data_IF_392486877011
#
_entry.id   IF_392486877011
#
_cell.length_a   1.000
_cell.length_b   1.000
_cell.length_c   1.000
_cell.angle_alpha   90.00
_cell.angle_beta   90.00
_cell.angle_gamma   90.00
#
_symmetry.space_group_name_H-M   'P 1'
#
loop_
_entity.id
_entity.type
_entity.pdbx_description
1 polymer ?
#
# COMPACT_ATOMS: atom_id res chain seq x y z
N UNK A 1 30.82 102.63 -87.73
CA UNK A 1 28.87 102.27 -87.11
C UNK A 1 28.85 103.08 -86.00
N UNK A 2 27.78 104.14 -85.79
CA UNK A 2 27.36 104.50 -84.36
C UNK A 2 26.89 103.64 -83.24
N UNK A 3 27.44 103.83 -82.48
CA UNK A 3 26.99 103.43 -80.86
C UNK A 3 25.52 102.95 -80.95
N UNK A 4 24.52 103.34 -81.38
CA UNK A 4 23.09 103.04 -81.21
C UNK A 4 23.36 102.54 -82.75
N UNK A 5 23.71 102.32 -83.74
CA UNK A 5 23.46 101.10 -84.58
C UNK A 5 24.43 99.71 -84.24
N UNK A 6 25.31 99.98 -83.40
CA UNK A 6 25.84 98.83 -82.92
C UNK A 6 25.10 98.17 -81.66
N UNK A 7 24.43 98.75 -80.80
CA UNK A 7 23.69 98.23 -79.58
C UNK A 7 22.61 97.65 -80.34
N UNK A 8 21.66 98.37 -81.54
CA UNK A 8 20.31 97.86 -82.29
C UNK A 8 21.11 96.60 -83.05
N UNK A 9 21.85 95.93 -83.22
CA UNK A 9 22.02 95.01 -84.36
C UNK A 9 22.08 93.53 -84.42
N UNK A 10 21.77 93.41 -85.16
CA UNK A 10 20.84 91.79 -85.24
C UNK A 10 21.91 90.63 -84.32
N UNK A 11 23.28 91.19 -85.02
CA UNK A 11 24.07 89.78 -83.76
C UNK A 11 23.51 89.38 -82.04
N UNK A 12 23.14 90.51 -81.51
CA UNK A 12 22.79 90.55 -80.40
C UNK A 12 21.71 89.80 -79.71
N UNK A 13 20.71 89.83 -81.05
CA UNK A 13 19.86 89.06 -81.05
C UNK A 13 19.71 87.75 -81.10
N UNK A 14 20.70 87.27 -82.25
CA UNK A 14 21.17 85.57 -81.83
C UNK A 14 22.15 85.12 -81.11
N UNK A 15 22.99 86.12 -80.61
CA UNK A 15 23.68 85.31 -79.24
C UNK A 15 22.71 85.20 -78.25
N UNK A 16 21.68 85.98 -77.98
CA UNK A 16 20.48 85.72 -77.14
C UNK A 16 19.76 84.12 -77.29
N UNK A 17 19.44 84.39 -78.50
CA UNK A 17 18.87 83.17 -78.94
C UNK A 17 19.66 81.48 -78.78
N UNK A 18 21.07 81.82 -79.22
CA UNK A 18 21.56 80.95 -78.77
C UNK A 18 21.88 80.30 -77.40
N UNK A 19 22.21 81.50 -76.82
CA UNK A 19 22.34 81.73 -75.43
C UNK A 19 21.12 80.81 -74.48
N UNK A 20 19.78 81.09 -75.14
CA UNK A 20 18.87 80.63 -74.66
C UNK A 20 18.67 79.18 -74.77
N UNK A 21 18.89 79.00 -76.02
CA UNK A 21 18.57 77.41 -76.50
C UNK A 21 20.05 76.16 -75.90
N UNK A 22 21.08 76.79 -75.79
CA UNK A 22 22.21 76.40 -74.97
C UNK A 22 21.57 75.39 -73.75
N UNK A 23 20.72 76.78 -72.75
CA UNK A 23 20.68 76.77 -71.51
C UNK A 23 19.37 76.02 -71.35
N UNK A 24 18.29 75.72 -72.74
CA UNK A 24 17.18 75.07 -72.27
C UNK A 24 17.33 73.15 -72.44
N UNK A 25 16.55 73.30 -70.88
CA UNK A 25 16.75 72.15 -70.30
C UNK A 25 16.80 70.40 -71.15
N UNK A 26 16.22 70.58 -72.46
CA UNK A 26 16.05 69.62 -74.02
C UNK A 26 17.26 69.13 -74.13
N UNK A 27 18.00 70.45 -74.20
CA UNK A 27 19.34 70.19 -75.10
C UNK A 27 20.42 70.14 -74.04
N UNK A 28 20.44 70.14 -72.66
CA UNK A 28 20.93 69.79 -71.44
C UNK A 28 21.18 68.54 -71.49
N UNK A 29 20.33 68.16 -71.81
CA UNK A 29 20.31 65.90 -71.14
C UNK A 29 20.45 65.64 -72.81
N UNK A 30 20.25 65.99 -73.98
CA UNK A 30 21.15 65.46 -74.96
C UNK A 30 22.56 65.66 -75.83
N UNK A 31 23.15 66.81 -74.75
CA UNK A 31 24.64 67.20 -75.43
C UNK A 31 25.62 66.57 -74.36
N UNK A 32 26.68 66.43 -74.63
CA UNK A 32 27.85 65.75 -73.47
C UNK A 32 27.94 67.19 -72.68
N UNK A 33 28.35 67.42 -71.50
CA UNK A 33 29.05 68.07 -70.56
C UNK A 33 30.18 68.89 -71.42
N UNK A 34 31.25 68.20 -71.81
CA UNK A 34 32.51 69.10 -72.49
C UNK A 34 31.68 70.07 -73.73
N UNK A 35 30.77 69.61 -74.64
CA UNK A 35 30.13 70.36 -75.52
C UNK A 35 29.77 71.53 -75.00
N UNK A 36 28.53 71.37 -74.25
CA UNK A 36 28.03 72.39 -72.81
C UNK A 36 28.71 73.51 -72.73
N UNK A 37 29.53 72.91 -71.85
CA UNK A 37 30.76 74.26 -71.22
C UNK A 37 31.57 74.42 -72.28
N UNK A 38 31.78 73.73 -73.81
CA UNK A 38 32.16 74.83 -74.90
C UNK A 38 31.40 76.36 -75.16
N UNK A 39 29.81 75.72 -75.60
CA UNK A 39 29.08 76.63 -75.64
C UNK A 39 28.69 78.03 -74.98
N UNK A 40 28.89 77.44 -73.61
CA UNK A 40 28.41 78.52 -72.66
C UNK A 40 29.90 79.31 -72.42
N UNK A 41 31.07 79.18 -72.28
CA UNK A 41 32.34 79.75 -72.26
C UNK A 41 32.31 80.39 -73.81
N UNK A 42 31.84 79.99 -75.16
CA UNK A 42 32.11 80.44 -75.85
C UNK A 42 31.14 81.90 -76.10
N UNK A 43 30.25 81.36 -75.47
CA UNK A 43 28.86 82.71 -75.65
C UNK A 43 29.30 83.73 -74.44
N UNK A 44 30.10 83.36 -73.59
CA UNK A 44 29.88 84.27 -72.65
C UNK A 44 31.47 85.31 -73.00
N UNK A 45 32.10 84.67 -73.82
CA UNK A 45 33.49 85.43 -74.70
C UNK A 45 33.09 85.99 -75.43
N UNK A 46 31.81 86.28 -75.83
CA UNK A 46 31.65 86.56 -77.52
C UNK A 46 31.01 87.70 -76.60
N UNK A 47 29.75 87.68 -75.56
CA UNK A 47 29.25 88.61 -75.09
C UNK A 47 30.46 89.74 -74.23
N UNK A 48 31.54 89.33 -73.32
CA UNK A 48 32.49 90.44 -72.62
C UNK A 48 33.08 91.13 -73.73
N UNK A 49 33.56 90.45 -74.61
CA UNK A 49 33.92 91.16 -76.16
C UNK A 49 33.46 91.88 -76.79
N UNK A 50 32.20 91.79 -77.27
CA UNK A 50 31.22 92.61 -77.71
C UNK A 50 30.71 93.97 -76.89
N UNK A 51 30.42 93.79 -75.32
CA UNK A 51 30.57 94.78 -74.25
C UNK A 51 32.05 95.96 -73.96
N UNK A 52 33.05 95.26 -74.43
CA UNK A 52 34.45 96.33 -74.48
C UNK A 52 34.59 96.76 -75.65
N UNK A 53 33.66 96.36 -77.03
CA UNK A 53 34.45 97.10 -78.02
C UNK A 53 33.75 98.25 -78.23
N UNK A 54 34.96 99.12 -78.91
CA UNK A 54 34.92 100.62 -79.27
C UNK A 54 34.07 100.73 -80.98
N UNK A 55 32.39 100.73 -80.65
CA UNK A 55 31.98 100.76 -81.89
C UNK A 55 31.91 102.04 -82.97
N UNK A 56 32.66 102.89 -82.45
CA UNK A 56 32.60 103.98 -84.03
C UNK A 56 33.78 103.48 -84.85
N UNK A 57 34.65 102.30 -84.41
CA UNK A 57 35.44 102.06 -85.36
C UNK A 57 35.70 100.42 -86.05
N UNK A 58 34.09 99.90 -85.52
CA UNK A 58 33.31 98.76 -86.01
C UNK A 58 33.32 98.88 -87.99
N UNK A 59 33.44 97.87 -88.22
CA UNK A 59 32.84 98.15 -89.50
C UNK A 59 32.11 96.58 -89.41
N UNK A 60 30.32 97.62 -90.09
CA UNK A 60 29.15 96.33 -89.94
C UNK A 60 29.67 95.02 -90.58
N UNK A 61 29.74 95.10 -91.68
CA UNK A 61 30.57 93.16 -92.36
C UNK A 61 30.72 92.21 -91.65
N UNK A 62 31.74 93.15 -90.39
CA UNK A 62 32.60 91.65 -88.99
C UNK A 62 31.28 91.51 -88.46
N UNK A 63 30.42 92.24 -88.01
CA UNK A 63 28.96 91.79 -87.38
C UNK A 63 27.99 91.36 -87.69
N UNK A 64 27.56 91.33 -89.33
CA UNK A 64 27.15 90.68 -90.06
C UNK A 64 27.66 89.40 -89.82
N UNK A 65 28.72 88.89 -90.43
CA UNK A 65 29.22 88.02 -90.48
C UNK A 65 29.09 86.88 -89.42
N UNK A 66 29.53 87.83 -87.93
CA UNK A 66 29.55 86.87 -86.76
C UNK A 66 28.02 86.49 -86.42
N UNK A 67 27.03 87.37 -86.62
CA UNK A 67 25.76 86.81 -86.48
C UNK A 67 25.51 85.96 -87.66
N UNK A 68 25.78 86.25 -88.93
CA UNK A 68 25.39 84.89 -89.66
C UNK A 68 26.06 83.45 -88.75
N UNK A 69 27.28 83.50 -88.57
CA UNK A 69 28.21 82.33 -88.32
C UNK A 69 27.68 81.59 -86.51
N UNK A 70 26.84 82.80 -85.91
CA UNK A 70 25.87 82.29 -84.82
C UNK A 70 24.69 81.82 -84.96
N UNK A 71 24.30 82.50 -86.24
CA UNK A 71 22.74 81.93 -86.58
C UNK A 71 22.58 80.17 -87.52
N UNK A 72 24.01 79.80 -88.12
CA UNK A 72 23.92 78.65 -88.22
C UNK A 72 24.87 77.98 -87.01
N UNK A 73 25.29 78.37 -86.58
CA UNK A 73 25.55 77.51 -84.87
C UNK A 73 24.14 76.87 -84.49
N UNK A 74 23.15 78.14 -83.98
CA UNK A 74 21.95 77.85 -83.40
C UNK A 74 20.96 76.69 -84.75
N UNK A 75 21.15 76.92 -86.04
CA UNK A 75 20.71 75.84 -87.15
C UNK A 75 21.26 74.56 -86.97
N UNK A 76 22.39 74.74 -86.74
CA UNK A 76 23.43 73.50 -86.16
C UNK A 76 22.68 72.97 -84.96
N UNK A 77 22.28 73.36 -84.29
CA UNK A 77 21.77 72.62 -82.59
C UNK A 77 20.42 72.40 -83.01
N UNK A 78 19.57 72.96 -83.54
CA UNK A 78 18.41 72.96 -83.66
C UNK A 78 18.06 71.25 -84.17
N UNK A 79 18.87 71.37 -85.67
CA UNK A 79 18.87 70.09 -86.64
C UNK A 79 19.48 68.94 -85.29
N UNK A 80 20.18 69.10 -84.30
CA UNK A 80 20.67 67.76 -83.28
C UNK A 80 19.71 67.90 -82.86
N UNK A 81 18.84 68.54 -82.26
CA UNK A 81 17.71 67.89 -81.21
C UNK A 81 16.52 67.13 -81.83
N UNK A 82 16.11 67.76 -83.40
CA UNK A 82 15.65 66.49 -84.38
C UNK A 82 15.96 65.24 -84.83
N UNK A 83 17.33 64.89 -84.84
CA UNK A 83 17.95 63.95 -85.39
C UNK A 83 18.83 63.13 -84.61
N UNK A 84 19.51 63.67 -83.26
CA UNK A 84 20.81 63.62 -82.66
C UNK A 84 21.92 62.99 -83.63
N UNK A 85 22.22 63.68 -84.33
CA UNK A 85 23.49 63.27 -85.10
C UNK A 85 24.71 64.07 -84.60
N UNK A 86 25.70 63.53 -84.39
CA UNK A 86 26.76 64.18 -83.43
C UNK A 86 27.75 65.20 -84.32
N UNK A 87 27.16 64.40 -85.56
CA UNK A 87 28.00 65.75 -86.67
C UNK A 87 27.45 67.34 -86.70
N UNK A 88 26.53 67.47 -86.31
CA UNK A 88 25.48 68.85 -85.89
C UNK A 88 26.20 69.41 -84.94
N UNK A 89 26.48 69.04 -83.87
CA UNK A 89 27.21 69.61 -82.74
C UNK A 89 28.42 69.88 -82.85
N UNK A 90 29.44 68.91 -83.89
CA UNK A 90 30.46 69.20 -84.56
C UNK A 90 30.52 70.70 -85.28
N UNK A 91 29.31 70.65 -86.08
CA UNK A 91 29.32 71.88 -87.25
C UNK A 91 28.97 73.05 -86.70
N UNK A 92 27.94 72.96 -85.45
CA UNK A 92 27.40 73.91 -83.79
C UNK A 92 29.12 74.54 -83.69
N UNK A 93 30.27 73.48 -83.56
CA UNK A 93 31.30 74.46 -82.83
C UNK A 93 32.49 75.05 -84.03
N UNK A 94 32.14 74.29 -84.76
CA UNK A 94 33.11 75.20 -85.80
C UNK A 94 32.51 76.20 -86.64
N UNK A 95 31.24 76.87 -86.55
CA UNK A 95 30.49 78.20 -86.35
C UNK A 95 31.00 79.03 -85.63
N UNK A 96 30.49 78.59 -84.04
CA UNK A 96 31.15 79.28 -83.06
C UNK A 96 32.48 79.57 -83.32
N UNK A 97 33.43 78.90 -83.25
CA UNK A 97 34.86 79.13 -83.73
C UNK A 97 35.00 80.02 -84.59
N UNK A 98 34.13 80.20 -85.87
CA UNK A 98 34.50 81.11 -86.58
C UNK A 98 34.30 82.62 -86.37
N UNK A 99 32.93 82.51 -85.86
CA UNK A 99 32.93 83.46 -84.82
C UNK A 99 33.58 84.27 -83.78
N UNK A 100 34.41 83.57 -82.95
CA UNK A 100 35.23 83.52 -81.84
C UNK A 100 36.34 83.82 -82.75
N UNK A 101 36.60 83.75 -83.81
CA UNK A 101 38.21 84.26 -84.68
C UNK A 101 38.16 85.54 -85.05
N UNK A 102 36.36 85.71 -85.03
CA UNK A 102 35.91 87.25 -85.75
C UNK A 102 36.12 88.47 -84.65
N UNK A 103 35.37 87.95 -83.54
CA UNK A 103 34.70 88.71 -82.35
C UNK A 103 36.38 89.56 -81.97
N UNK A 104 37.41 88.19 -81.97
CA UNK A 104 38.53 88.49 -81.08
C UNK A 104 39.49 89.68 -81.89
N UNK A 105 39.53 89.90 -83.07
CA UNK A 105 40.16 91.30 -84.13
C UNK A 105 39.04 92.38 -83.77
N UNK A 106 37.84 92.20 -83.12
CA UNK A 106 37.26 93.68 -83.20
C UNK A 106 37.81 94.64 -81.85
N UNK A 107 38.15 95.72 -82.33
CA UNK A 107 38.71 97.44 -81.50
C UNK A 107 38.34 97.05 -80.05
N UNK A 108 39.39 97.09 -78.96
CA UNK A 108 39.25 96.98 -77.50
C UNK A 108 40.27 98.45 -77.30
N UNK A 109 39.63 99.12 -75.79
CA UNK A 109 40.10 99.86 -75.37
C UNK A 109 41.32 99.14 -74.37
N UNK A 110 42.36 99.00 -74.66
CA UNK A 110 43.73 98.34 -73.80
C UNK A 110 44.11 99.25 -73.23
N UNK A 111 44.03 99.34 -71.87
CA UNK A 111 44.75 100.00 -70.41
C UNK A 111 46.36 98.93 -70.00
N UNK A 112 47.22 99.15 -70.02
CA UNK A 112 48.74 98.55 -70.33
C UNK A 112 49.02 97.45 -68.37
N UNK A 113 48.24 97.63 -68.10
CA UNK A 113 48.58 97.63 -66.44
C UNK A 113 47.61 96.31 -65.75
N UNK A 114 46.29 95.91 -65.94
CA UNK A 114 45.34 95.34 -64.98
C UNK A 114 45.03 94.31 -65.04
N UNK A 115 45.94 93.07 -66.07
CA UNK A 115 44.96 91.84 -65.98
C UNK A 115 46.47 90.54 -65.83
N UNK A 116 47.07 90.32 -64.73
CA UNK A 116 47.91 89.01 -64.20
C UNK A 116 47.02 88.18 -63.79
N UNK A 117 45.92 87.57 -64.51
CA UNK A 117 45.04 86.02 -64.15
C UNK A 117 45.49 85.37 -64.22
N UNK A 118 47.18 85.34 -64.61
CA UNK A 118 48.24 83.95 -64.39
C UNK A 118 48.26 82.96 -63.15
N UNK A 119 48.27 84.24 -61.72
CA UNK A 119 48.82 84.11 -60.85
C UNK A 119 47.49 83.83 -59.70
N UNK A 120 46.16 83.74 -59.87
CA UNK A 120 44.93 83.52 -59.74
C UNK A 120 44.47 81.79 -60.60
N UNK A 121 44.67 82.00 -61.85
CA UNK A 121 44.40 80.88 -62.27
C UNK A 121 45.35 79.21 -61.84
N UNK A 122 46.96 80.10 -61.44
CA UNK A 122 47.64 78.95 -60.57
C UNK A 122 47.02 78.55 -59.62
N UNK A 123 47.24 79.69 -58.35
CA UNK A 123 46.36 79.31 -57.34
C UNK A 123 45.21 78.46 -57.26
N UNK A 124 44.04 78.60 -57.94
CA UNK A 124 42.85 77.89 -58.30
C UNK A 124 43.36 76.56 -58.99
N UNK A 125 44.15 76.56 -59.80
CA UNK A 125 44.39 74.46 -60.23
C UNK A 125 45.49 74.35 -59.03
N UNK A 126 46.05 74.64 -58.31
CA UNK A 126 46.70 74.18 -56.91
C UNK A 126 45.42 73.92 -56.06
N UNK A 127 44.71 74.24 -56.00
CA UNK A 127 43.73 74.44 -54.64
C UNK A 127 43.11 73.43 -55.66
N UNK A 128 42.55 73.03 -56.63
CA UNK A 128 41.83 71.78 -57.57
C UNK A 128 42.55 70.71 -57.14
N UNK A 129 43.50 70.95 -57.30
CA UNK A 129 44.81 69.28 -57.74
C UNK A 129 44.61 69.21 -56.25
N UNK A 130 44.83 69.87 -55.25
CA UNK A 130 44.60 69.34 -53.57
C UNK A 130 43.17 68.54 -52.95
N UNK A 131 42.69 69.37 -53.41
CA UNK A 131 40.85 68.70 -53.17
C UNK A 131 40.51 67.63 -54.07
N UNK A 132 41.35 67.41 -55.49
CA UNK A 132 41.50 66.23 -55.82
C UNK A 132 41.70 65.15 -55.22
N UNK A 133 43.30 65.16 -54.98
CA UNK A 133 44.07 64.51 -54.21
C UNK A 133 43.62 63.88 -52.80
N UNK A 134 42.86 65.18 -52.12
CA UNK A 134 41.77 64.50 -51.12
C UNK A 134 40.26 63.60 -51.49
N UNK A 135 39.21 64.24 -52.14
CA UNK A 135 38.26 63.28 -52.70
C UNK A 135 38.69 62.01 -53.47
N UNK A 136 40.07 62.12 -54.08
CA UNK A 136 40.79 60.51 -54.10
C UNK A 136 40.76 59.66 -53.04
N UNK A 137 41.62 59.94 -51.90
CA UNK A 137 41.81 59.71 -51.00
C UNK A 137 40.40 59.13 -50.10
N UNK A 138 39.74 60.13 -50.28
CA UNK A 138 38.20 60.07 -49.15
C UNK A 138 37.72 58.84 -50.25
N UNK A 139 37.55 58.49 -51.37
CA UNK A 139 37.03 57.90 -52.21
C UNK A 139 37.63 56.39 -52.10
N UNK A 140 39.01 55.93 -51.61
CA UNK A 140 39.44 55.27 -52.06
C UNK A 140 39.39 54.76 -50.44
N UNK A 141 39.48 55.34 -49.06
CA UNK A 141 39.22 54.69 -47.57
C UNK A 141 37.46 54.34 -48.10
N UNK A 142 36.29 54.74 -48.24
CA UNK A 142 35.21 54.86 -48.60
C UNK A 142 34.81 53.19 -49.37
N UNK A 143 35.59 53.28 -50.11
CA UNK A 143 36.05 52.21 -50.83
C UNK A 143 36.18 50.76 -50.07
N UNK A 144 37.40 50.93 -49.53
CA UNK A 144 37.86 50.17 -48.70
C UNK A 144 36.52 49.30 -47.31
N UNK A 145 35.81 50.70 -46.57
CA UNK A 145 34.81 50.05 -45.83
C UNK A 145 34.14 49.70 -46.46
N UNK A 146 33.25 49.93 -47.79
CA UNK A 146 32.68 49.13 -48.27
C UNK A 146 32.74 47.48 -48.51
N UNK A 147 34.30 47.57 -49.23
CA UNK A 147 34.21 45.78 -49.03
C UNK A 147 34.46 45.37 -48.00
N UNK A 148 35.05 45.97 -47.08
CA UNK A 148 34.78 44.96 -45.52
C UNK A 148 33.09 45.33 -44.93
N UNK A 149 32.37 46.13 -44.72
CA UNK A 149 30.88 46.11 -44.69
C UNK A 149 30.63 44.93 -45.24
N UNK A 150 30.87 44.77 -46.93
CA UNK A 150 30.60 43.49 -47.53
C UNK A 150 30.98 42.41 -47.10
N UNK A 151 31.70 42.15 -47.16
CA UNK A 151 32.51 40.89 -45.90
C UNK A 151 31.84 40.45 -45.23
N UNK A 152 31.94 41.40 -43.66
CA UNK A 152 31.22 41.00 -42.61
C UNK A 152 29.73 40.57 -42.36
N UNK A 153 28.91 41.22 -43.72
CA UNK A 153 27.51 41.17 -44.26
C UNK A 153 27.44 40.04 -44.89
N UNK A 154 28.38 39.29 -45.65
CA UNK A 154 28.41 37.82 -45.74
C UNK A 154 28.81 36.74 -44.95
N UNK A 155 29.65 37.28 -43.78
CA UNK A 155 29.96 36.60 -42.78
C UNK A 155 28.34 36.34 -42.22
N UNK A 156 27.81 37.41 -41.70
CA UNK A 156 26.68 37.46 -40.80
C UNK A 156 25.59 36.20 -41.65
N UNK A 157 25.29 36.81 -42.97
CA UNK A 157 24.47 36.22 -43.52
C UNK A 157 24.97 34.18 -43.58
N UNK A 158 25.70 34.12 -43.58
CA UNK A 158 26.15 32.40 -43.54
C UNK A 158 26.10 31.73 -41.91
N UNK A 159 25.75 33.08 -40.92
CA UNK A 159 26.40 32.68 -39.31
C UNK A 159 24.60 32.45 -39.42
N UNK A 160 23.95 32.84 -39.94
CA UNK A 160 22.05 33.09 -39.93
C UNK A 160 21.40 31.71 -40.09
N UNK A 161 22.09 31.45 -41.35
CA UNK A 161 21.82 30.28 -42.05
C UNK A 161 22.61 28.61 -41.49
N UNK A 162 23.39 29.27 -40.33
CA UNK A 162 24.00 27.58 -40.00
C UNK A 162 23.11 28.00 -38.37
N UNK A 163 22.92 29.13 -38.06
CA UNK A 163 22.06 29.11 -36.82
C UNK A 163 20.75 28.37 -36.96
N UNK A 164 19.95 29.16 -38.24
CA UNK A 164 18.86 28.40 -38.17
C UNK A 164 18.22 26.77 -38.53
N UNK A 165 19.38 26.62 -39.44
CA UNK A 165 19.78 24.85 -39.65
C UNK A 165 19.60 24.22 -38.16
N UNK A 166 20.52 24.71 -36.52
CA UNK A 166 21.01 24.28 -36.02
C UNK A 166 19.69 24.02 -35.35
N UNK A 167 19.24 25.33 -35.10
CA UNK A 167 17.59 25.26 -34.34
C UNK A 167 16.49 24.61 -35.08
N UNK A 168 16.07 24.31 -36.42
CA UNK A 168 15.54 23.65 -37.01
C UNK A 168 16.37 22.43 -36.31
N UNK A 169 17.32 21.49 -36.36
CA UNK A 169 17.84 20.14 -35.74
C UNK A 169 17.09 20.18 -34.78
N UNK A 170 17.32 21.01 -33.50
CA UNK A 170 17.48 21.09 -31.94
C UNK A 170 15.36 20.81 -31.86
N UNK A 171 14.69 21.31 -32.86
CA UNK A 171 13.57 21.20 -32.71
C UNK A 171 12.83 19.86 -33.27
N UNK A 172 13.63 19.44 -33.99
CA UNK A 172 13.23 17.94 -34.32
C UNK A 172 13.47 16.86 -33.74
N UNK A 173 14.83 17.21 -33.11
CA UNK A 173 15.37 16.38 -31.84
C UNK A 173 14.33 16.49 -30.53
N UNK A 174 13.80 17.81 -30.39
CA UNK A 174 13.14 17.76 -28.89
C UNK A 174 11.86 17.20 -29.52
N UNK A 175 11.04 17.55 -30.56
CA UNK A 175 9.98 16.57 -30.92
C UNK A 175 9.90 15.17 -30.86
N UNK A 176 10.59 14.55 -31.39
CA UNK A 176 11.25 13.55 -31.12
C UNK A 176 11.24 12.64 -29.76
N UNK A 177 12.12 13.28 -28.92
CA UNK A 177 12.31 13.29 -27.58
C UNK A 177 11.12 12.76 -26.86
N UNK A 178 9.88 14.09 -26.99
CA UNK A 178 8.79 14.39 -26.43
C UNK A 178 7.83 13.08 -26.97
N UNK A 179 7.77 12.66 -28.12
CA UNK A 179 7.62 11.66 -28.92
C UNK A 179 7.66 10.26 -28.36
N UNK A 180 9.21 10.00 -28.04
CA UNK A 180 9.50 8.86 -27.07
C UNK A 180 9.31 9.03 -25.54
N UNK A 181 9.16 9.79 -25.56
CA UNK A 181 8.82 10.23 -23.45
C UNK A 181 6.93 9.67 -23.49
N UNK A 182 6.86 10.51 -23.95
CA UNK A 182 4.58 10.07 -24.16
C UNK A 182 4.76 8.58 -24.47
N UNK A 183 5.19 7.92 -25.59
CA UNK A 183 4.92 6.98 -25.68
C UNK A 183 5.47 5.78 -24.31
N UNK A 184 7.52 5.89 -23.99
CA UNK A 184 7.59 5.13 -23.14
C UNK A 184 6.43 5.80 -21.84
N UNK A 185 6.18 6.82 -21.44
CA UNK A 185 5.21 6.89 -20.32
C UNK A 185 4.13 6.41 -20.01
N UNK A 186 3.32 6.41 -22.01
CA UNK A 186 1.94 5.75 -21.60
C UNK A 186 2.19 3.65 -21.86
N UNK A 187 3.23 3.16 -22.71
CA UNK A 187 3.56 1.86 -21.86
C UNK A 187 3.35 1.43 -20.35
N UNK A 188 4.50 2.45 -19.97
CA UNK A 188 4.92 2.17 -18.82
C UNK A 188 3.84 2.19 -17.83
N UNK A 189 2.86 2.62 -17.74
CA UNK A 189 1.56 3.26 -17.22
C UNK A 189 0.88 2.26 -17.97
N UNK A 190 0.12 1.70 -18.62
CA UNK A 190 -0.40 0.42 -19.59
C UNK A 190 0.21 -0.72 -18.71
N UNK A 191 1.74 -0.70 -19.00
CA UNK A 191 2.48 -2.43 -17.83
C UNK A 191 2.04 -2.49 -16.84
N UNK A 192 1.95 -1.23 -15.57
CA UNK A 192 1.92 -1.26 -14.39
C UNK A 192 0.37 -1.26 -14.00
N UNK A 193 -0.34 -0.94 -14.62
CA UNK A 193 -1.81 -1.20 -14.75
C UNK A 193 -2.46 -2.47 -14.83
N UNK A 194 -1.55 -3.19 -15.84
CA UNK A 194 -1.98 -4.33 -16.37
C UNK A 194 -1.51 -5.01 -15.07
N UNK A 195 -0.17 -5.23 -14.97
CA UNK A 195 0.00 -5.88 -13.84
C UNK A 195 -0.15 -6.06 -12.55
N UNK A 196 -0.55 -4.58 -11.84
CA UNK A 196 -1.22 -4.33 -10.89
C UNK A 196 -2.56 -4.96 -10.64
N UNK A 197 -3.42 -4.83 -12.23
CA UNK A 197 -4.51 -5.83 -11.88
C UNK A 197 -4.56 -7.28 -12.46
N UNK A 198 -3.53 -7.60 -12.62
CA UNK A 198 -3.50 -9.16 -12.90
C UNK A 198 -3.23 -9.59 -11.32
N UNK A 199 -2.14 -9.62 -10.88
CA UNK A 199 -1.93 -9.70 -9.23
C UNK A 199 -2.85 -8.98 -8.70
N UNK A 200 -3.60 -8.26 -8.33
CA UNK A 200 -4.61 -8.44 -7.52
C UNK A 200 -5.64 -9.24 -8.02
N UNK A 201 -5.98 -9.87 -9.42
CA UNK A 201 -6.64 -11.03 -9.79
C UNK A 201 -6.08 -12.17 -9.03
N UNK A 202 -4.65 -12.49 -8.84
CA UNK A 202 -4.09 -13.62 -8.67
C UNK A 202 -4.51 -13.93 -7.61
N UNK A 203 -4.19 -12.53 -6.06
CA UNK A 203 -3.93 -12.50 -5.22
C UNK A 203 -5.58 -12.51 -4.58
N UNK A 204 -6.51 -12.32 -5.13
CA UNK A 204 -7.83 -12.43 -4.74
C UNK A 204 -8.04 -14.53 -4.95
N UNK A 205 -7.83 -14.87 -5.91
CA UNK A 205 -8.10 -16.36 -6.16
C UNK A 205 -7.32 -17.06 -5.39
N UNK A 206 -6.37 -16.69 -5.11
CA UNK A 206 -5.10 -17.34 -3.99
C UNK A 206 -5.89 -17.43 -2.74
N UNK A 207 -5.97 -16.14 -2.25
CA UNK A 207 -7.20 -15.64 -0.94
C UNK A 207 -8.46 -16.60 -0.51
N UNK A 208 -9.32 -16.94 -2.24
CA UNK A 208 -10.47 -17.78 -2.38
C UNK A 208 -10.54 -19.08 -1.48
N UNK A 209 -9.06 -19.46 -2.79
CA UNK A 209 -8.61 -20.78 -2.61
C UNK A 209 -8.18 -21.37 -0.98
N UNK A 210 -7.28 -20.52 -0.23
CA UNK A 210 -6.98 -20.72 0.59
C UNK A 210 -8.26 -20.49 2.16
N UNK A 211 -9.22 -19.64 2.07
CA UNK A 211 -10.53 -19.81 2.89
C UNK A 211 -11.51 -20.57 2.40
N UNK A 212 -11.40 -21.31 1.39
CA UNK A 212 -12.30 -22.66 1.23
C UNK A 212 -11.65 -24.02 1.44
N UNK A 213 -10.46 -23.60 1.47
CA UNK A 213 -9.16 -25.13 2.18
C UNK A 213 -9.33 -24.79 3.99
N UNK A 214 -9.07 -23.60 4.07
CA UNK A 214 -9.28 -23.54 5.88
C UNK A 214 -10.55 -23.48 5.94
N UNK A 215 -11.89 -23.57 5.49
CA UNK A 215 -13.27 -23.59 5.72
C UNK A 215 -13.21 -25.42 5.88
N UNK A 216 -12.83 -26.28 4.69
CA UNK A 216 -12.77 -27.59 5.15
C UNK A 216 -11.90 -27.95 5.98
N UNK A 217 -10.99 -27.81 6.20
CA UNK A 217 -10.40 -28.41 7.62
C UNK A 217 -11.09 -28.07 9.02
N UNK A 218 -11.45 -26.73 8.91
CA UNK A 218 -12.24 -26.48 10.06
C UNK A 218 -13.53 -27.46 10.36
N UNK A 219 -14.12 -27.42 9.01
CA UNK A 219 -15.72 -28.75 9.11
C UNK A 219 -14.90 -30.12 9.32
N UNK A 220 -13.70 -30.46 8.72
CA UNK A 220 -13.21 -31.78 9.09
C UNK A 220 -12.72 -31.78 10.66
N UNK A 221 -12.32 -31.04 11.07
CA UNK A 221 -11.46 -30.83 12.48
C UNK A 221 -13.04 -31.13 13.40
N UNK A 222 -14.32 -29.65 13.40
CA UNK A 222 -15.35 -29.94 14.18
C UNK A 222 -15.76 -31.54 13.74
N UNK A 223 -15.87 -31.98 12.84
CA UNK A 223 -16.77 -33.32 12.27
C UNK A 223 -15.37 -34.35 13.04
N UNK A 224 -14.58 -34.65 13.14
CA UNK A 224 -13.49 -35.21 13.98
C UNK A 224 -13.73 -35.02 15.14
N UNK A 225 -14.28 -33.69 15.81
CA UNK A 225 -14.25 -33.70 17.56
C UNK A 225 -15.65 -34.22 17.76
N UNK A 226 -16.92 -34.03 17.17
CA UNK A 226 -17.81 -34.19 17.55
C UNK A 226 -17.85 -35.81 17.43
N UNK A 227 -17.34 -36.53 16.66
CA UNK A 227 -17.42 -37.77 16.51
C UNK A 227 -16.47 -38.53 17.30
N UNK A 228 -15.72 -38.10 17.44
CA UNK A 228 -14.56 -37.94 18.81
C UNK A 228 -15.24 -38.48 20.40
N UNK A 229 -16.01 -36.59 20.77
CA UNK A 229 -16.77 -36.29 21.82
C UNK A 229 -17.94 -37.30 21.81
N UNK A 230 -18.82 -38.37 21.06
CA UNK A 230 -19.55 -38.94 20.71
C UNK A 230 -19.02 -40.19 21.10
N UNK A 231 -18.68 -40.54 20.52
CA UNK A 231 -18.14 -41.80 21.26
C UNK A 231 -17.38 -42.11 22.42
N UNK A 232 -16.57 -40.90 23.21
CA UNK A 232 -16.34 -41.18 24.25
C UNK A 232 -17.02 -40.84 25.66
N UNK A 233 -18.28 -39.99 25.46
CA UNK A 233 -19.85 -40.14 25.50
C UNK A 233 -20.16 -41.40 25.85
N UNK A 234 -20.34 -42.29 24.87
CA UNK A 234 -21.00 -43.77 24.81
C UNK A 234 -20.27 -44.37 25.40
N UNK A 235 -19.14 -44.07 25.60
CA UNK A 235 -17.70 -45.16 26.26
C UNK A 235 -17.90 -44.77 27.65
N UNK A 236 -18.34 -43.50 28.47
CA UNK A 236 -18.54 -43.18 29.63
C UNK A 236 -20.00 -43.44 29.65
N UNK A 237 -20.65 -43.51 29.39
CA UNK A 237 -21.95 -43.89 29.50
C UNK A 237 -22.39 -45.11 30.41
N UNK A 238 -21.60 -46.27 29.26
CA UNK A 238 -21.28 -47.95 29.39
C UNK A 238 -20.66 -48.05 30.86
N UNK A 239 -19.43 -47.16 30.70
CA UNK A 239 -18.68 -47.64 31.84
C UNK A 239 -19.53 -47.26 33.17
N UNK A 240 -20.58 -46.34 33.28
CA UNK A 240 -21.45 -45.87 34.19
C UNK A 240 -22.10 -46.74 34.43
N UNK A 241 -22.71 -47.42 33.72
CA UNK A 241 -23.78 -48.50 33.83
C UNK A 241 -23.51 -50.02 34.40
N UNK A 242 -22.11 -50.04 33.90
CA UNK A 242 -21.07 -51.97 34.27
C UNK A 242 -20.92 -51.15 36.02
N UNK A 243 -20.64 -49.54 36.07
CA UNK A 243 -20.33 -49.59 37.50
C UNK A 243 -21.53 -49.34 38.42
N UNK A 244 -22.54 -49.00 38.05
CA UNK A 244 -24.00 -49.13 38.67
C UNK A 244 -24.23 -50.51 38.87
N UNK A 245 -24.07 -51.47 37.83
CA UNK A 245 -24.55 -53.30 38.08
C UNK A 245 -23.89 -53.63 38.87
N UNK A 246 -22.21 -53.58 38.93
CA UNK A 246 -21.56 -53.50 39.97
C UNK A 246 -21.53 -53.52 41.10
N UNK A 247 -22.09 -52.02 41.50
CA UNK A 247 -22.28 -51.29 42.93
C UNK A 247 -23.60 -52.18 43.42
N UNK A 248 -24.36 -52.37 42.16
CA UNK A 248 -25.79 -52.52 43.25
C UNK A 248 -25.88 -54.43 43.10
N UNK A 249 -24.93 -55.08 42.45
CA UNK A 249 -24.74 -56.43 42.54
C UNK A 249 -24.05 -56.66 44.00
N UNK A 250 -22.82 -55.79 43.96
CA UNK A 250 -21.44 -55.91 45.36
C UNK A 250 -22.75 -55.38 46.12
N UNK A 251 -23.39 -54.26 46.84
CA UNK A 251 -24.45 -54.01 47.74
C UNK A 251 -25.60 -55.60 48.20
N UNK A 252 -26.25 -55.59 47.14
CA UNK A 252 -27.12 -56.79 47.77
C UNK A 252 -26.42 -57.70 48.26
N UNK A 253 -25.64 -58.28 47.33
CA UNK A 253 -24.91 -59.84 48.10
C UNK A 253 -24.08 -60.09 48.96
N UNK A 254 -22.77 -58.73 49.10
CA UNK A 254 -21.98 -58.99 49.95
C UNK A 254 -22.64 -58.61 51.35
N UNK A 255 -23.45 -57.40 51.86
CA UNK A 255 -23.70 -57.26 52.78
C UNK A 255 -24.88 -57.90 53.45
N UNK A 256 -25.65 -58.71 52.54
CA UNK A 256 -26.48 -59.39 53.03
C UNK A 256 -26.58 -61.01 53.68
N UNK A 257 -25.61 -61.27 52.33
CA UNK A 257 -24.89 -62.61 52.56
C UNK A 257 -24.00 -63.07 53.35
N UNK A 258 -23.64 -62.02 54.17
CA UNK A 258 -22.80 -61.85 55.36
C UNK A 258 -23.43 -62.30 56.37
N UNK A 259 -24.76 -61.60 56.74
CA UNK A 259 -25.35 -61.77 57.77
C UNK A 259 -26.49 -63.09 57.66
N UNK A 260 -26.64 -63.46 56.16
CA UNK A 260 -27.28 -65.14 56.40
C UNK A 260 -26.56 -66.11 56.62
N UNK A 261 -25.45 -66.11 56.21
CA UNK A 261 -23.78 -67.14 56.91
C UNK A 261 -24.06 -67.11 58.30
N UNK A 262 -23.70 -66.24 59.11
CA UNK A 262 -23.49 -65.91 60.49
C UNK A 262 -24.61 -66.28 61.55
N UNK A 263 -25.87 -65.77 60.65
CA UNK A 263 -27.42 -66.12 60.87
C UNK A 263 -27.37 -67.92 61.18
N UNK A 264 -27.30 -68.49 59.40
CA UNK A 264 -27.32 -69.93 59.90
C UNK A 264 -26.22 -70.51 60.74
N UNK A 265 -25.34 -70.14 60.71
CA UNK A 265 -23.68 -70.57 61.23
C UNK A 265 -24.70 -70.43 62.89
N UNK A 266 -24.92 -69.72 63.68
CA UNK A 266 -25.15 -69.82 64.99
C UNK A 266 -26.78 -70.43 65.37
N UNK A 267 -27.79 -70.66 64.20
CA UNK A 267 -28.72 -71.32 63.83
C UNK A 267 -28.39 -73.14 64.29
N UNK A 268 -27.34 -73.58 63.76
CA UNK A 268 -26.56 -74.75 63.35
C UNK A 268 -26.08 -74.85 65.05
N UNK A 269 -25.52 -74.07 65.70
CA UNK A 269 -25.05 -73.63 66.92
C UNK A 269 -25.33 -74.31 68.30
N UNK A 270 -26.71 -73.48 68.14
CA UNK A 270 -27.70 -73.47 68.63
C UNK A 270 -28.43 -74.56 68.85
N UNK A 271 -28.81 -75.56 67.86
CA UNK A 271 -29.42 -76.61 67.81
C UNK A 271 -28.58 -77.77 68.39
N UNK A 272 -27.11 -77.51 68.04
CA UNK A 272 -26.02 -78.46 68.27
C UNK A 272 -26.19 -78.40 70.05
N UNK A 273 -26.38 -77.09 70.36
CA UNK A 273 -26.39 -76.94 72.03
C UNK A 273 -27.31 -77.67 72.73
N UNK A 274 -28.54 -77.39 71.74
CA UNK A 274 -29.62 -77.71 72.22
C UNK A 274 -30.53 -79.51 72.19
N UNK A 275 -29.64 -79.86 71.15
CA UNK A 275 -29.02 -82.16 71.58
C UNK A 275 -28.61 -81.99 72.15
N UNK A 276 -27.18 -81.45 72.84
CA UNK A 276 -26.93 -81.32 74.33
C UNK A 276 -27.63 -81.27 75.14
N UNK A 277 -28.09 -80.18 75.54
CA UNK A 277 -28.81 -80.02 76.83
C UNK A 277 -30.13 -81.16 76.58
N UNK A 278 -30.25 -81.55 75.64
CA UNK A 278 -31.60 -82.65 75.85
C UNK A 278 -30.74 -83.96 75.77
N UNK A 279 -29.75 -84.26 75.83
CA UNK A 279 -29.08 -85.26 75.99
C UNK A 279 -28.88 -85.34 77.74
N UNK A 280 -28.13 -84.80 77.99
CA UNK A 280 -27.86 -84.36 78.95
C UNK A 280 -29.04 -84.57 80.19
N UNK A 281 -30.24 -83.61 79.92
CA UNK A 281 -31.64 -83.85 80.69
C UNK A 281 -31.96 -85.49 80.39
N UNK A 282 -31.82 -86.02 79.45
CA UNK A 282 -31.94 -87.43 79.07
C UNK A 282 -31.79 -88.63 79.84
N UNK A 283 -30.29 -88.44 80.21
CA UNK A 283 -29.08 -89.22 81.03
C UNK A 283 -29.76 -89.27 81.97
N UNK A 284 -29.69 -87.60 83.15
CA UNK A 284 -30.13 -87.30 83.85
C UNK A 284 -31.50 -87.73 84.36
N UNK A 285 -32.55 -87.85 83.46
CA UNK A 285 -33.89 -88.43 83.95
C UNK A 285 -33.71 -90.18 83.57
N UNK A 286 -33.20 -90.75 82.95
CA UNK A 286 -33.08 -92.09 83.12
C UNK A 286 -32.53 -92.57 84.47
N UNK A 287 -31.28 -91.69 85.00
CA UNK A 287 -30.64 -91.94 85.84
C UNK A 287 -31.56 -91.90 87.26
N UNK A 288 -32.25 -90.65 87.40
CA UNK A 288 -33.40 -90.45 88.20
C UNK A 288 -34.62 -92.31 88.23
N UNK A 289 -34.79 -92.24 86.96
CA UNK A 289 -35.61 -93.37 86.44
C UNK A 289 -35.32 -94.76 87.64
N UNK A 290 -33.65 -95.10 87.09
CA UNK A 290 -33.10 -96.12 87.62
C UNK A 290 -33.20 -96.27 89.16
N UNK A 291 -33.02 -94.65 89.66
CA UNK A 291 -32.71 -94.87 90.70
C UNK A 291 -33.84 -94.98 91.89
N UNK A 292 -35.09 -94.74 91.32
CA UNK A 292 -36.75 -94.98 91.69
C UNK A 292 -36.82 -96.88 91.39
N UNK A 293 -36.30 -97.83 90.18
CA UNK A 293 -36.28 -98.75 90.38
C UNK A 293 -35.51 -99.74 91.35
N UNK A 294 -34.68 -98.96 91.37
CA UNK A 294 -33.06 -100.09 92.27
C UNK A 294 -33.46 -99.75 93.89
N UNK A 295 -34.56 -98.29 94.60
CA UNK A 295 -34.93 -98.71 95.80
C UNK A 295 -35.85 -99.59 95.96
N UNK A 296 -36.18 -100.54 94.97
CA UNK A 296 -37.17 -101.42 95.75
C UNK A 296 -36.95 -102.91 95.66
N UNK A 297 -35.27 -102.82 95.73
CA UNK A 297 -34.62 -104.25 96.30
C UNK A 297 -34.59 -103.65 97.68
N UNK A 298 -34.33 -105.15 98.34
CA UNK A 298 -34.19 -105.18 100.04
C UNK A 298 -32.85 -104.47 100.90
N UNK A 299 -32.40 -103.44 100.70
CA UNK A 299 -31.81 -102.66 101.07
C UNK A 299 -31.06 -101.40 101.17
N UNK A 300 -31.73 -100.19 102.02
CA UNK A 300 -31.38 -98.96 101.54
C UNK A 300 -30.17 -98.64 102.36
N UNK A 301 -29.40 -97.97 100.97
CA UNK A 301 -27.85 -97.70 101.39
C UNK A 301 -27.82 -96.10 100.89
N UNK A 302 -27.87 -95.42 102.06
CA UNK A 302 -27.23 -94.07 102.42
C UNK A 302 -26.44 -93.18 101.10
N UNK A 303 -25.21 -94.19 101.20
CA UNK A 303 -24.39 -93.84 100.31
C UNK A 303 -24.56 -93.95 98.78
N UNK A 304 -24.90 -94.72 98.44
CA UNK A 304 -25.58 -94.62 97.13
C UNK A 304 -26.73 -93.56 96.34
N UNK A 305 -27.18 -93.03 97.72
CA UNK A 305 -28.48 -91.85 97.45
C UNK A 305 -27.60 -91.10 97.51
N UNK A 306 -26.42 -90.32 98.20
CA UNK A 306 -25.81 -89.26 97.96
C UNK A 306 -25.02 -89.11 96.69
N UNK A 307 -24.27 -90.18 96.31
CA UNK A 307 -23.57 -90.60 95.07
C UNK A 307 -24.26 -89.99 93.85
N UNK A 308 -25.75 -90.72 93.85
CA UNK A 308 -27.00 -89.87 92.90
C UNK A 308 -27.08 -88.76 92.95
N UNK A 309 -27.14 -88.22 94.22
CA UNK A 309 -27.70 -86.33 93.96
C UNK A 309 -26.52 -85.81 93.68
N UNK A 310 -25.46 -86.09 94.09
CA UNK A 310 -24.09 -85.31 93.63
C UNK A 310 -23.98 -85.81 92.06
N UNK A 311 -23.92 -86.93 91.37
CA UNK A 311 -24.10 -86.88 89.83
C UNK A 311 -25.25 -86.29 89.36
N UNK A 312 -26.43 -86.40 89.88
CA UNK A 312 -27.22 -85.37 89.33
C UNK A 312 -27.02 -83.82 89.18
N UNK A 313 -26.62 -83.48 90.13
CA UNK A 313 -26.17 -81.76 90.22
C UNK A 313 -24.83 -81.91 89.37
N UNK A 314 -24.02 -82.82 89.13
CA UNK A 314 -23.00 -82.63 88.25
C UNK A 314 -23.14 -82.72 87.15
N UNK A 315 -24.19 -83.22 86.57
CA UNK A 315 -24.45 -83.41 85.33
C UNK A 315 -25.72 -81.83 85.12
N UNK A 316 -26.24 -81.25 85.99
CA UNK A 316 -27.08 -80.52 86.02
C UNK A 316 -26.56 -79.02 85.53
N UNK A 317 -25.42 -79.14 85.89
CA UNK A 317 -24.46 -77.97 85.28
C UNK A 317 -24.18 -77.37 84.00
N UNK A 318 -23.29 -78.59 83.47
CA UNK A 318 -23.46 -78.62 81.52
C UNK A 318 -24.62 -78.78 80.97
N UNK A 319 -25.60 -79.14 81.57
CA UNK A 319 -27.18 -79.47 80.59
C UNK A 319 -27.73 -77.58 80.99
N UNK A 320 -27.43 -77.14 81.81
CA UNK A 320 -27.85 -75.68 82.43
C UNK A 320 -27.36 -74.88 80.92
N UNK A 321 -25.76 -74.77 81.03
CA UNK A 321 -24.99 -73.98 80.64
C UNK A 321 -24.85 -74.34 79.17
N UNK A 322 -24.86 -75.58 78.46
CA UNK A 322 -26.14 -76.25 77.17
C UNK A 322 -26.74 -75.36 76.47
N UNK A 323 -28.23 -75.06 77.45
CA UNK A 323 -29.11 -74.36 76.97
C UNK A 323 -29.41 -73.03 77.39
N UNK A 324 -28.80 -72.53 78.08
CA UNK A 324 -28.44 -70.91 78.06
C UNK A 324 -27.12 -70.45 77.00
N UNK A 325 -26.45 -71.51 76.57
CA UNK A 325 -25.67 -71.02 75.28
C UNK A 325 -26.16 -71.15 73.74
N UNK A 326 -26.90 -72.67 73.95
CA UNK A 326 -28.23 -72.21 72.72
C UNK A 326 -28.79 -71.26 72.83
N UNK A 327 -29.81 -70.77 73.74
CA UNK A 327 -30.47 -69.67 73.36
C UNK A 327 -29.55 -68.42 73.31
N UNK A 328 -28.53 -68.15 73.45
CA UNK A 328 -27.66 -67.10 73.23
C UNK A 328 -27.31 -66.71 71.56
N UNK A 329 -27.24 -68.14 71.21
CA UNK A 329 -26.44 -68.03 69.84
C UNK A 329 -27.79 -68.11 68.99
N UNK A 330 -29.68 -68.40 69.62
CA UNK A 330 -30.91 -68.36 68.73
C UNK A 330 -30.86 -66.99 68.65
N UNK A 331 -30.52 -66.26 69.98
CA UNK A 331 -30.63 -65.05 69.59
C UNK A 331 -29.77 -64.24 68.99
N UNK A 332 -28.62 -64.26 68.89
CA UNK A 332 -27.80 -63.87 67.75
C UNK A 332 -27.95 -64.07 66.23
N UNK A 333 -28.59 -65.40 66.08
CA UNK A 333 -28.92 -66.03 64.87
C UNK A 333 -30.61 -65.07 64.32
N UNK A 334 -31.07 -65.10 65.48
CA UNK A 334 -32.50 -63.83 65.34
C UNK A 334 -32.06 -62.35 65.06
N UNK A 335 -31.15 -61.97 65.31
CA UNK A 335 -30.19 -60.38 65.09
C UNK A 335 -30.21 -60.61 63.73
N UNK A 336 -29.30 -61.19 63.71
CA UNK A 336 -28.25 -61.37 62.09
C UNK A 336 -30.07 -61.74 60.87
N UNK A 337 -30.16 -62.80 61.60
CA UNK A 337 -31.11 -62.97 60.39
C UNK A 337 -32.16 -61.83 60.07
N UNK A 338 -32.94 -61.14 60.88
CA UNK A 338 -33.17 -59.48 61.09
C UNK A 338 -32.67 -58.70 60.30
N UNK A 339 -31.56 -58.50 60.41
CA UNK A 339 -30.21 -57.68 59.71
C UNK A 339 -30.64 -57.94 57.96
N UNK A 340 -30.71 -59.45 58.01
CA UNK A 340 -30.39 -59.42 56.85
C UNK A 340 -31.99 -59.51 56.22
N UNK A 341 -32.90 -59.67 56.75
CA UNK A 341 -34.09 -59.23 55.80
C UNK A 341 -34.25 -57.94 55.88
N UNK A 342 -34.32 -57.19 56.89
CA UNK A 342 -34.52 -55.51 56.73
C UNK A 342 -33.43 -55.04 55.41
N UNK A 343 -32.13 -55.78 55.39
CA UNK A 343 -31.29 -54.72 54.11
C UNK A 343 -31.68 -55.39 53.00
N UNK A 344 -32.22 -57.24 52.87
CA UNK A 344 -32.71 -57.73 51.78
C UNK A 344 -33.91 -56.78 51.28
N UNK A 345 -34.94 -56.16 52.35
CA UNK A 345 -36.60 -56.20 51.90
C UNK A 345 -36.39 -54.79 51.67
N UNK A 346 -35.20 -53.69 52.21
CA UNK A 346 -36.06 -52.16 51.93
C UNK A 346 -35.69 -51.70 50.49
N UNK A 347 -35.12 -52.48 49.97
CA UNK A 347 -34.89 -51.98 48.20
C UNK A 347 -36.36 -51.98 47.57
N UNK A 348 -36.78 -53.14 47.23
CA UNK A 348 -38.13 -53.36 47.02
C UNK A 348 -39.32 -52.13 47.78
N UNK A 349 -39.14 -51.92 49.11
CA UNK A 349 -40.14 -51.33 49.27
C UNK A 349 -39.88 -49.94 49.71
N UNK A 350 -38.78 -48.98 49.57
CA UNK A 350 -38.61 -47.73 49.47
C UNK A 350 -38.51 -47.27 47.74
N UNK A 351 -38.77 -48.57 46.86
CA UNK A 351 -38.41 -48.02 45.32
C UNK A 351 -39.57 -46.97 44.77
N UNK A 352 -40.85 -47.13 45.27
CA UNK A 352 -42.30 -46.26 44.68
C UNK A 352 -41.80 -45.04 45.49
N UNK A 353 -41.12 -44.44 46.58
CA UNK A 353 -41.37 -43.80 47.49
C UNK A 353 -40.37 -42.09 46.06
N UNK A 354 -40.55 -40.57 46.70
CA UNK A 354 -39.94 -39.54 46.29
C UNK A 354 -38.21 -39.85 46.64
N UNK A 355 -37.38 -39.71 45.90
CA UNK A 355 -35.74 -39.66 46.15
C UNK A 355 -35.40 -39.28 47.68
N UNK A 356 -36.16 -38.07 47.50
CA UNK A 356 -35.59 -37.19 48.62
C UNK A 356 -35.43 -38.19 50.34
N UNK A 357 -36.88 -38.85 49.95
CA UNK A 357 -37.71 -40.19 51.27
C UNK A 357 -36.70 -41.53 51.26
N UNK A 358 -35.85 -41.77 50.00
CA UNK A 358 -35.32 -42.88 49.76
C UNK A 358 -33.99 -42.43 50.52
N UNK A 359 -33.14 -41.08 50.26
CA UNK A 359 -32.16 -40.87 50.77
C UNK A 359 -32.11 -40.51 52.42
N UNK A 360 -33.35 -40.12 53.01
CA UNK A 360 -33.27 -40.19 54.50
C UNK A 360 -33.47 -41.30 55.06
N UNK A 361 -33.97 -42.22 54.60
CA UNK A 361 -34.43 -43.83 54.90
C UNK A 361 -33.23 -44.47 54.87
N UNK A 362 -32.63 -44.05 53.69
CA UNK A 362 -31.17 -44.75 53.40
C UNK A 362 -29.93 -44.11 54.86
N UNK A 363 -30.08 -42.28 55.14
CA UNK A 363 -29.16 -42.48 56.10
C UNK A 363 -29.29 -43.02 57.53
N UNK A 364 -30.56 -43.23 57.53
CA UNK A 364 -30.87 -43.55 58.92
C UNK A 364 -30.97 -45.21 59.31
N UNK A 365 -30.75 -45.96 57.98
CA UNK A 365 -30.24 -47.21 58.17
C UNK A 365 -28.98 -47.38 57.96
N UNK A 366 -28.00 -46.26 57.58
CA UNK A 366 -26.22 -46.56 57.48
C UNK A 366 -26.11 -45.93 59.19
N UNK A 367 -26.65 -45.39 59.59
CA UNK A 367 -26.39 -44.84 61.00
C UNK A 367 -26.53 -46.69 62.00
N UNK A 368 -28.03 -47.14 61.76
CA UNK A 368 -28.36 -47.89 62.31
C UNK A 368 -27.06 -49.38 62.71
N UNK A 369 -27.00 -49.73 61.58
CA UNK A 369 -25.72 -51.03 60.84
C UNK A 369 -24.48 -50.75 61.17
N UNK A 370 -23.47 -49.15 60.71
CA UNK A 370 -22.63 -48.96 60.21
C UNK A 370 -22.13 -47.72 61.22
N UNK A 371 -23.43 -47.62 62.44
CA UNK A 371 -22.49 -46.35 63.48
C UNK A 371 -21.91 -46.88 64.18
N UNK A 372 -21.29 -46.45 64.93
CA UNK A 372 -20.06 -46.67 66.02
C UNK A 372 -20.92 -47.05 67.53
N UNK A 373 -22.05 -47.82 67.33
CA UNK A 373 -22.90 -48.42 68.83
C UNK A 373 -22.42 -50.03 69.04
N UNK A 374 -21.27 -49.85 69.61
CA UNK A 374 -20.55 -50.92 70.37
C UNK A 374 -21.56 -51.41 71.65
N UNK A 375 -22.82 -50.71 71.58
CA UNK A 375 -23.63 -51.04 73.04
C UNK A 375 -24.94 -52.14 73.15
N UNK A 376 -24.83 -52.60 72.04
CA UNK A 376 -26.11 -53.18 71.91
C UNK A 376 -25.79 -54.93 72.08
N UNK A 377 -24.72 -55.44 72.25
CA UNK A 377 -24.22 -57.28 72.63
C UNK A 377 -24.27 -57.07 74.46
N UNK A 378 -23.33 -56.43 74.79
CA UNK A 378 -23.01 -56.09 76.54
C UNK A 378 -24.35 -56.01 77.17
N UNK A 379 -25.83 -55.47 76.61
CA UNK A 379 -26.53 -54.82 77.81
C UNK A 379 -27.46 -56.07 77.83
N UNK A 380 -27.59 -57.21 76.82
CA UNK A 380 -28.56 -58.42 77.03
C UNK A 380 -27.64 -59.50 78.09
N UNK A 381 -26.69 -59.75 78.53
CA UNK A 381 -26.52 -60.93 79.32
C UNK A 381 -26.67 -60.46 80.57
N UNK A 382 -26.93 -59.25 81.40
CA UNK A 382 -27.08 -58.73 82.82
C UNK A 382 -28.17 -58.82 83.22
N UNK A 383 -29.65 -59.12 82.24
CA UNK A 383 -30.67 -59.33 83.04
C UNK A 383 -31.42 -60.41 83.45
N UNK A 384 -30.43 -61.99 83.84
CA UNK A 384 -30.81 -62.99 83.78
C UNK A 384 -30.24 -63.81 84.94
N UNK A 385 -29.19 -63.25 85.59
CA UNK A 385 -28.17 -64.06 86.46
C UNK A 385 -28.37 -64.41 87.90
N UNK A 386 -29.93 -64.04 88.04
CA UNK A 386 -30.53 -64.22 89.28
C UNK A 386 -31.08 -65.70 89.34
N UNK A 387 -30.85 -66.66 90.26
CA UNK A 387 -31.53 -67.78 90.61
C UNK A 387 -31.30 -69.27 89.40
N UNK A 388 -29.87 -69.51 89.69
CA UNK A 388 -29.71 -70.40 90.47
C UNK A 388 -28.05 -70.51 91.16
N UNK A 389 -28.15 -69.96 92.46
CA UNK A 389 -27.16 -69.71 92.96
C UNK A 389 -26.42 -71.08 93.50
N UNK A 390 -25.59 -71.62 93.37
CA UNK A 390 -24.63 -72.16 94.19
C UNK A 390 -24.83 -72.39 95.62
N UNK A 391 -25.64 -71.42 96.31
CA UNK A 391 -26.21 -71.19 97.71
C UNK A 391 -27.52 -72.39 97.78
N UNK A 392 -28.18 -72.60 96.78
CA UNK A 392 -29.62 -73.77 96.82
C UNK A 392 -28.69 -75.05 96.38
N UNK A 393 -27.54 -75.18 95.94
CA UNK A 393 -27.02 -76.81 96.50
C UNK A 393 -26.23 -76.66 97.83
N UNK A 394 -26.06 -75.83 97.95
CA UNK A 394 -25.33 -75.72 99.67
C UNK A 394 -26.26 -75.66 100.70
N UNK A 395 -27.54 -75.19 100.26
CA UNK A 395 -28.68 -74.99 101.40
C UNK A 395 -29.19 -76.99 101.42
N UNK A 396 -29.16 -77.42 99.87
CA UNK A 396 -29.68 -78.94 99.62
C UNK A 396 -28.60 -79.81 100.92
N UNK A 397 -27.18 -79.68 100.38
CA UNK A 397 -26.30 -80.47 101.01
C UNK A 397 -26.45 -80.30 102.58
N UNK A 398 -26.02 -78.67 102.69
CA UNK A 398 -26.41 -78.73 104.51
C UNK A 398 -27.69 -79.33 105.26
N UNK A 399 -28.66 -79.10 104.49
CA UNK A 399 -30.18 -79.87 104.72
C UNK A 399 -29.84 -81.56 105.10
N UNK A 400 -28.87 -82.17 103.75
CA UNK A 400 -29.32 -83.64 104.17
C UNK A 400 -27.91 -83.90 105.23
N UNK A 401 -26.99 -82.72 105.16
CA UNK A 401 -25.86 -83.78 106.62
C UNK A 401 -26.29 -84.06 108.31
N UNK A 402 -27.39 -83.59 108.39
CA UNK A 402 -27.84 -84.26 109.86
C UNK A 402 -28.32 -86.08 109.55
N UNK A 403 -29.28 -86.17 108.89
CA UNK A 403 -29.57 -87.22 108.46
C UNK A 403 -28.18 -88.33 108.03
N UNK A 404 -27.13 -87.85 107.82
CA UNK A 404 -25.45 -88.35 107.24
C UNK A 404 -24.93 -89.11 109.01
N UNK A 405 -25.25 -88.77 110.19
CA UNK A 405 -24.87 -88.78 111.34
C UNK A 405 -24.82 -90.04 112.27
N UNK A 406 -25.92 -90.56 111.62
CA UNK A 406 -27.36 -91.63 112.80
C UNK A 406 -27.00 -93.39 111.82
#
# INVERSE_FOLDING_TARGET
>A
MTPTEFENHQLFEKLEQLDLKIRDEELRELVGVDDLNFFETALKYLYDRLNLTIPSIVQESELNTISTELQNALSQINSFVGNKNQGHVTNAKNHTHTALARVRNLPLPFSKNDFNFSKNIANFEKIVKEKYSEIEKENSELKTEFEQLKSELEQTQTEVERLEKALEQKENELNNINETFKTNFDNIKSTATQNYEQDRSTFRNEFDETVELLNKEVETLKNSIDSGTDDLVAKLEAKLEEAKKIVGVVSDKAVTGNYQNVANDNMKTADRFRWIAIGLMLVLSGLLIYTIWDISGDSFDWTKSLIRILSAAALSYPATYAARESSKHRRLESLNRKAELELTAIGPFIELLPDEKKQEIKEKLVEKYFGNNHNSISDLDDKRDENVSIGTIERIVKTLIPFLKK
#
